data_IF_791179030157
#
_entry.id   IF_791179030157
#
_cell.length_a   1.000
_cell.length_b   1.000
_cell.length_c   1.000
_cell.angle_alpha   90.00
_cell.angle_beta   90.00
_cell.angle_gamma   90.00
#
_symmetry.space_group_name_H-M   'P 1'
#
loop_
_entity.id
_entity.type
_entity.pdbx_description
1 polymer ?
#
# COMPACT_ATOMS: atom_id res chain seq x y z
N UNK A 1 28.76 -23.59 -53.34
CA UNK A 1 27.37 -22.62 -53.44
C UNK A 1 26.32 -23.91 -53.38
N UNK A 2 26.54 -25.32 -54.19
CA UNK A 2 25.66 -26.72 -54.27
C UNK A 2 25.41 -27.18 -53.00
N UNK A 3 26.88 -26.95 -52.60
CA UNK A 3 26.90 -27.40 -50.83
C UNK A 3 26.38 -26.90 -49.62
N UNK A 4 26.11 -25.55 -50.04
CA UNK A 4 25.43 -24.67 -49.32
C UNK A 4 23.70 -24.60 -49.20
N UNK A 5 23.40 -24.65 -50.53
CA UNK A 5 21.96 -25.25 -51.05
C UNK A 5 21.58 -26.68 -50.19
N UNK A 6 22.34 -27.49 -50.87
CA UNK A 6 21.84 -29.04 -50.11
C UNK A 6 21.98 -28.76 -48.37
N UNK A 7 23.00 -28.02 -47.44
CA UNK A 7 23.27 -28.82 -46.12
C UNK A 7 22.61 -27.87 -45.27
N UNK A 8 22.38 -26.47 -45.76
CA UNK A 8 21.93 -25.10 -45.39
C UNK A 8 20.49 -24.74 -45.75
N UNK A 9 19.85 -24.77 -46.61
CA UNK A 9 18.00 -24.89 -47.45
C UNK A 9 17.68 -26.31 -47.21
N UNK A 10 16.95 -26.47 -45.98
CA UNK A 10 16.43 -27.35 -45.78
C UNK A 10 15.41 -27.13 -45.80
N UNK A 11 14.33 -27.69 -46.80
CA UNK A 11 12.80 -27.60 -46.50
C UNK A 11 12.04 -27.62 -45.28
N UNK A 12 10.95 -26.79 -44.76
CA UNK A 12 10.70 -27.04 -43.46
C UNK A 12 9.14 -27.57 -43.94
N UNK A 13 8.74 -28.94 -43.46
CA UNK A 13 7.62 -29.88 -43.12
C UNK A 13 6.69 -29.49 -42.91
N UNK A 14 7.24 -29.18 -41.24
CA UNK A 14 6.16 -29.21 -39.80
C UNK A 14 6.83 -27.65 -39.39
N UNK A 15 5.12 -27.43 -38.67
CA UNK A 15 5.01 -26.58 -37.98
C UNK A 15 6.39 -26.60 -36.76
N UNK A 16 6.99 -25.22 -36.49
CA UNK A 16 7.69 -25.23 -35.00
C UNK A 16 6.90 -24.89 -33.37
N UNK A 17 5.57 -24.57 -33.83
CA UNK A 17 4.85 -24.69 -32.84
C UNK A 17 4.16 -25.77 -32.23
N UNK A 18 3.42 -26.56 -33.08
CA UNK A 18 3.05 -27.98 -32.54
C UNK A 18 3.54 -28.93 -33.06
N UNK A 19 4.57 -29.23 -33.88
CA UNK A 19 5.33 -30.19 -34.55
C UNK A 19 4.81 -30.96 -35.49
N UNK A 20 3.11 -30.39 -35.86
CA UNK A 20 2.38 -31.23 -37.31
C UNK A 20 3.36 -30.86 -38.58
N UNK A 21 2.51 -31.59 -39.32
CA UNK A 21 2.73 -31.56 -40.88
C UNK A 21 2.33 -30.52 -41.37
N UNK A 22 2.95 -29.55 -42.58
CA UNK A 22 2.20 -28.87 -43.03
C UNK A 22 1.09 -29.48 -44.03
N UNK A 23 -0.43 -28.92 -44.10
CA UNK A 23 -1.21 -29.12 -44.80
C UNK A 23 -2.29 -28.37 -45.09
N UNK A 24 -3.34 -28.65 -45.41
CA UNK A 24 -3.96 -28.19 -46.02
C UNK A 24 -5.49 -27.04 -45.20
N UNK A 25 -5.34 -27.44 -44.08
CA UNK A 25 -5.67 -27.09 -43.03
C UNK A 25 -4.73 -26.68 -41.75
N UNK A 26 -3.63 -27.31 -42.17
CA UNK A 26 -2.56 -26.47 -41.49
C UNK A 26 -1.22 -25.43 -42.32
N UNK A 27 -1.98 -24.65 -43.08
CA UNK A 27 -0.84 -24.37 -44.08
C UNK A 27 0.09 -23.18 -43.38
N UNK A 28 1.66 -23.56 -44.23
CA UNK A 28 2.28 -22.88 -43.62
C UNK A 28 2.41 -21.27 -44.08
N UNK A 29 2.79 -20.26 -43.35
CA UNK A 29 2.70 -19.14 -43.05
C UNK A 29 4.33 -18.15 -42.77
N UNK A 30 5.11 -17.23 -43.73
CA UNK A 30 5.90 -17.08 -43.21
C UNK A 30 5.84 -15.43 -42.68
N UNK A 31 7.13 -15.47 -41.82
CA UNK A 31 6.37 -13.74 -40.70
C UNK A 31 7.76 -13.04 -41.66
N UNK A 32 7.60 -11.79 -41.38
CA UNK A 32 8.65 -10.83 -41.46
C UNK A 32 10.13 -11.57 -40.62
N UNK A 33 10.80 -12.24 -39.56
CA UNK A 33 11.37 -12.42 -39.20
C UNK A 33 11.84 -13.72 -40.10
N UNK A 34 11.51 -14.32 -41.48
CA UNK A 34 11.83 -15.59 -41.96
C UNK A 34 11.29 -17.12 -41.40
N UNK A 35 10.78 -16.95 -40.01
CA UNK A 35 10.28 -18.17 -39.53
C UNK A 35 8.59 -18.30 -40.16
N UNK A 36 8.56 -19.39 -40.41
CA UNK A 36 7.74 -20.43 -40.85
C UNK A 36 6.53 -21.33 -39.74
N UNK A 37 5.60 -20.76 -39.81
CA UNK A 37 4.66 -21.95 -39.03
C UNK A 37 3.18 -21.68 -39.54
N UNK A 38 2.59 -22.82 -38.60
CA UNK A 38 1.05 -23.43 -39.51
C UNK A 38 0.22 -21.89 -38.98
N UNK A 39 -0.35 -21.69 -40.05
CA UNK A 39 -1.70 -20.36 -39.64
C UNK A 39 -2.24 -20.42 -38.48
N UNK A 40 -3.37 -21.75 -38.46
CA UNK A 40 -3.88 -21.80 -37.48
C UNK A 40 -3.07 -22.03 -35.86
N UNK A 41 -2.02 -22.43 -35.91
CA UNK A 41 -0.96 -22.29 -34.51
C UNK A 41 -1.06 -20.65 -34.40
N UNK A 42 -0.03 -19.78 -35.33
CA UNK A 42 -0.07 -18.64 -35.42
C UNK A 42 -1.74 -17.76 -34.65
N UNK A 43 -2.52 -18.03 -35.74
CA UNK A 43 -3.73 -17.36 -35.44
C UNK A 43 -3.78 -17.53 -33.46
N UNK A 44 -4.01 -18.88 -33.44
CA UNK A 44 -4.03 -19.75 -31.84
C UNK A 44 -3.05 -18.11 -30.87
N UNK A 45 -1.76 -18.58 -31.46
CA UNK A 45 -0.76 -17.85 -30.23
C UNK A 45 -0.96 -16.45 -30.64
N UNK A 46 -1.47 -15.72 -31.47
CA UNK A 46 -1.88 -14.09 -31.77
C UNK A 46 -3.38 -14.09 -30.92
N UNK A 47 -4.16 -14.96 -30.86
CA UNK A 47 -5.35 -14.44 -30.34
C UNK A 47 -5.20 -15.27 -28.82
N UNK A 48 -5.14 -16.23 -28.43
CA UNK A 48 -5.10 -16.75 -27.32
C UNK A 48 -3.67 -17.42 -26.39
N UNK A 49 -2.40 -16.94 -27.11
CA UNK A 49 -1.12 -16.93 -26.42
C UNK A 49 -1.40 -16.59 -25.18
N UNK A 50 -0.17 -17.19 -24.42
CA UNK A 50 0.00 -16.63 -22.75
C UNK A 50 1.43 -15.78 -23.45
N UNK A 51 1.57 -14.84 -22.74
CA UNK A 51 2.44 -13.51 -23.18
C UNK A 51 2.61 -12.80 -24.01
N UNK A 52 3.71 -12.76 -24.36
CA UNK A 52 4.22 -11.45 -25.48
C UNK A 52 3.72 -11.75 -27.03
N UNK A 53 1.97 -11.91 -27.34
CA UNK A 53 1.17 -12.55 -28.16
C UNK A 53 1.25 -11.83 -29.70
N UNK A 54 2.20 -10.75 -29.84
CA UNK A 54 2.16 -9.53 -30.44
C UNK A 54 3.48 -9.67 -31.20
N UNK A 55 4.21 -11.05 -30.87
CA UNK A 55 5.90 -11.37 -31.36
C UNK A 55 5.75 -12.44 -31.86
N UNK A 56 6.87 -12.65 -32.49
CA UNK A 56 7.09 -14.00 -33.00
C UNK A 56 7.41 -15.55 -32.08
N UNK A 57 6.66 -16.58 -32.00
CA UNK A 57 6.97 -17.83 -31.01
C UNK A 57 8.33 -17.79 -31.29
N UNK A 58 8.99 -17.66 -32.00
CA UNK A 58 10.52 -18.29 -31.81
C UNK A 58 12.02 -17.12 -31.44
N UNK A 59 11.50 -16.52 -32.60
CA UNK A 59 13.02 -15.34 -32.03
C UNK A 59 12.09 -14.05 -31.44
N UNK A 60 11.09 -13.99 -31.04
CA UNK A 60 10.31 -12.83 -30.46
C UNK A 60 10.62 -11.30 -31.15
N UNK A 61 10.49 -11.58 -32.44
CA UNK A 61 10.56 -9.93 -33.13
C UNK A 61 9.18 -9.77 -33.05
N UNK A 62 8.62 -8.48 -32.87
CA UNK A 62 7.31 -7.97 -32.85
C UNK A 62 6.76 -8.51 -34.17
N UNK A 63 5.40 -9.03 -34.08
CA UNK A 63 5.01 -9.49 -35.86
C UNK A 63 4.04 -7.79 -35.99
N UNK A 64 3.08 -7.31 -35.10
CA UNK A 64 2.64 -6.82 -35.28
C UNK A 64 2.35 -5.44 -33.87
N UNK A 65 2.25 -3.70 -34.35
CA UNK A 65 2.27 -3.43 -33.03
C UNK A 65 1.10 -3.49 -32.72
N UNK A 66 0.72 -3.54 -30.98
CA UNK A 66 -0.46 -3.44 -30.31
C UNK A 66 -0.88 -2.07 -30.23
N UNK A 67 -1.71 -1.49 -29.97
CA UNK A 67 -2.66 -0.41 -29.90
C UNK A 67 -1.60 0.11 -28.64
N UNK A 68 -1.04 0.28 -27.90
CA UNK A 68 -0.38 1.16 -26.65
C UNK A 68 -1.59 0.55 -25.66
N UNK A 69 -1.95 -0.07 -25.16
CA UNK A 69 -2.40 -0.35 -23.95
C UNK A 69 -2.16 0.26 -22.80
N UNK A 70 -2.26 1.60 -22.14
CA UNK A 70 -1.75 2.23 -21.83
C UNK A 70 -0.43 1.85 -20.82
N UNK A 71 0.90 2.35 -21.15
CA UNK A 71 2.29 2.51 -20.61
C UNK A 71 1.83 2.44 -19.34
N UNK A 72 1.41 1.69 -18.69
CA UNK A 72 1.56 0.71 -17.06
C UNK A 72 2.29 -0.49 -17.01
N UNK A 73 3.80 -0.57 -17.55
CA UNK A 73 4.26 -1.36 -17.15
C UNK A 73 4.17 -2.57 -16.32
N UNK A 74 3.50 -3.77 -16.19
CA UNK A 74 3.08 -4.65 -15.20
C UNK A 74 4.24 -5.23 -14.09
N UNK A 75 4.58 -4.17 -13.81
CA UNK A 75 6.06 -3.94 -12.60
C UNK A 75 5.14 -2.90 -11.23
N UNK A 76 5.76 -3.08 -9.92
CA UNK A 76 5.08 -2.99 -8.85
C UNK A 76 5.35 -1.09 -8.78
N UNK A 77 6.08 -0.43 -9.44
CA UNK A 77 5.94 0.94 -9.16
C UNK A 77 4.98 1.47 -10.00
N UNK A 78 4.76 0.95 -11.31
CA UNK A 78 3.85 1.17 -12.22
C UNK A 78 2.50 0.98 -11.79
N UNK A 79 2.37 -0.31 -10.87
CA UNK A 79 1.10 -0.70 -10.40
C UNK A 79 0.54 0.56 -9.47
N UNK A 80 1.52 0.48 -8.45
CA UNK A 80 1.21 1.53 -7.24
C UNK A 80 1.15 2.89 -7.41
N UNK A 81 2.12 3.14 -8.83
CA UNK A 81 1.53 4.57 -9.25
C UNK A 81 -0.11 4.48 -9.63
N UNK A 82 -0.75 3.86 -10.39
CA UNK A 82 -1.49 3.50 -10.96
C UNK A 82 -3.03 3.30 -9.85
N UNK A 83 -3.05 2.67 -8.61
CA UNK A 83 -3.76 2.69 -7.28
C UNK A 83 -4.04 3.86 -6.75
N UNK A 84 -2.79 4.90 -6.58
CA UNK A 84 -2.50 6.13 -6.14
C UNK A 84 -3.77 7.12 -6.70
N UNK A 85 -3.31 6.69 -8.47
CA UNK A 85 -4.59 7.57 -9.40
C UNK A 85 -5.77 7.33 -9.60
N UNK A 86 -6.01 6.14 -8.62
CA UNK A 86 -7.52 5.81 -8.69
C UNK A 86 -8.44 6.50 -7.66
N UNK A 87 -9.30 7.32 -8.97
CA UNK A 87 -10.69 7.70 -8.07
C UNK A 87 -10.64 7.86 -6.62
N UNK A 88 -10.84 8.81 -5.76
CA UNK A 88 -11.38 8.47 -4.39
C UNK A 88 -12.06 7.45 -4.02
N UNK A 89 -13.50 7.26 -4.47
CA UNK A 89 -14.29 6.40 -4.24
C UNK A 89 -14.29 5.13 -4.06
N UNK A 90 -13.05 5.23 -4.99
CA UNK A 90 -12.47 3.45 -5.49
C UNK A 90 -11.46 3.14 -4.34
N UNK A 91 -10.61 3.74 -3.74
CA UNK A 91 -9.59 3.73 -2.59
C UNK A 91 -10.11 3.57 -1.57
N UNK A 92 -11.70 4.06 -1.50
CA UNK A 92 -12.46 4.65 -0.04
C UNK A 92 -13.14 2.96 0.24
N UNK A 93 -13.63 2.32 -0.82
CA UNK A 93 -14.21 1.11 -0.98
C UNK A 93 -13.19 -0.03 -0.47
N UNK A 94 -11.62 0.35 -1.83
CA UNK A 94 -10.59 -1.19 -0.88
C UNK A 94 -10.35 -0.43 0.67
N UNK A 95 -10.60 0.25 1.08
CA UNK A 95 -10.28 0.86 2.41
C UNK A 95 -11.43 0.36 3.51
N UNK A 96 -12.54 0.35 2.84
CA UNK A 96 -13.74 0.07 3.77
C UNK A 96 -13.46 -1.34 3.75
N UNK A 97 -13.03 -2.53 2.68
CA UNK A 97 -13.07 -3.69 2.81
C UNK A 97 -12.12 -4.37 3.63
N UNK A 98 -10.83 -3.52 3.53
CA UNK A 98 -10.10 -3.93 4.52
C UNK A 98 -10.00 -3.66 5.90
N UNK A 99 -10.58 -2.38 6.24
CA UNK A 99 -11.20 -2.55 7.73
C UNK A 99 -12.07 -3.32 8.16
N UNK A 100 -13.36 -4.11 7.37
CA UNK A 100 -13.86 -5.02 7.66
C UNK A 100 -13.36 -6.66 7.78
N UNK A 101 -12.55 -6.36 6.95
CA UNK A 101 -11.60 -8.15 6.79
C UNK A 101 -11.33 -7.74 8.17
N UNK A 102 -10.15 -6.78 8.82
CA UNK A 102 -9.71 -6.67 9.75
C UNK A 102 -10.29 -7.14 10.47
N UNK A 103 -11.50 -6.19 11.03
CA UNK A 103 -12.18 -6.42 11.83
C UNK A 103 -12.65 -8.23 11.96
N UNK A 104 -12.86 -9.02 11.47
CA UNK A 104 -13.31 -10.44 11.40
C UNK A 104 -11.98 -11.07 11.64
N UNK A 105 -10.69 -10.72 11.25
CA UNK A 105 -9.13 -11.47 12.04
C UNK A 105 -8.84 -10.95 13.34
N UNK A 106 -9.44 -9.74 13.63
CA UNK A 106 -9.43 -9.46 15.33
C UNK A 106 -10.29 -10.35 15.97
N UNK A 107 -11.35 -10.83 15.58
CA UNK A 107 -12.36 -11.67 16.18
C UNK A 107 -11.51 -13.13 16.25
N UNK A 108 -10.69 -13.47 15.48
CA UNK A 108 -10.04 -14.49 15.55
C UNK A 108 -8.69 -14.32 16.46
N UNK A 109 -7.97 -13.53 16.33
CA UNK A 109 -6.77 -13.26 17.40
C UNK A 109 -6.92 -11.59 17.69
N UNK A 110 -7.21 -11.48 18.75
CA UNK A 110 -7.19 -10.49 20.14
C UNK A 110 -6.22 -10.40 20.93
N UNK A 111 -4.91 -10.19 20.09
CA UNK A 111 -3.57 -9.58 20.13
C UNK A 111 -3.46 -8.47 19.36
N UNK A 112 -3.90 -8.36 17.93
CA UNK A 112 -3.99 -7.66 17.10
C UNK A 112 -2.42 -8.03 16.24
N UNK A 113 -1.82 -9.40 16.37
CA UNK A 113 -0.26 -9.64 16.43
C UNK A 113 -0.44 -10.08 14.83
N UNK A 114 -1.05 -9.88 13.35
CA UNK A 114 -1.09 -10.47 12.60
C UNK A 114 -0.10 -10.91 11.78
N UNK A 115 0.39 -12.31 11.23
CA UNK A 115 1.44 -12.46 10.62
C UNK A 115 1.34 -11.63 9.08
N UNK A 116 2.31 -11.70 8.37
CA UNK A 116 2.31 -11.23 6.87
C UNK A 116 1.02 -12.17 6.24
N UNK A 117 1.45 -13.50 6.38
CA UNK A 117 0.64 -14.56 5.80
C UNK A 117 -1.05 -14.43 6.25
N UNK A 118 -1.39 -14.14 7.56
CA UNK A 118 -2.66 -13.73 7.91
C UNK A 118 -3.12 -12.40 6.98
N UNK A 119 -2.47 -11.67 7.13
CA UNK A 119 -2.45 -10.30 6.46
C UNK A 119 -2.93 -10.35 4.72
N UNK A 120 -2.46 -11.29 4.43
CA UNK A 120 -2.28 -11.46 3.19
C UNK A 120 -3.04 -12.41 2.57
N UNK A 121 -3.06 -13.36 3.56
CA UNK A 121 -4.61 -14.39 2.83
C UNK A 121 -5.93 -13.63 3.10
N UNK A 122 -5.87 -13.23 4.48
CA UNK A 122 -7.61 -13.05 4.94
C UNK A 122 -8.05 -11.63 4.69
N UNK A 123 -6.72 -10.18 4.27
CA UNK A 123 -7.63 -9.30 4.51
C UNK A 123 -7.16 -8.75 3.47
N UNK A 124 -5.74 -8.72 3.06
CA UNK A 124 -5.32 -7.72 1.33
C UNK A 124 -5.25 -8.45 0.47
N UNK A 125 -5.36 -9.82 0.07
CA UNK A 125 -5.68 -10.24 -1.01
C UNK A 125 -7.08 -10.32 -1.68
N UNK A 126 -8.10 -10.71 -0.71
CA UNK A 126 -9.28 -10.78 -0.72
C UNK A 126 -10.07 -9.66 -0.69
N UNK A 127 -9.34 -8.33 0.01
CA UNK A 127 -10.20 -7.11 -0.32
C UNK A 127 -9.57 -6.95 -2.07
N UNK A 128 -8.67 -6.69 -2.44
CA UNK A 128 -8.38 -6.66 -4.07
C UNK A 128 -8.90 -7.44 -4.55
N UNK A 129 -9.30 -8.40 -4.42
CA UNK A 129 -10.19 -9.30 -5.39
C UNK A 129 -11.45 -9.02 -5.29
N UNK A 130 -12.39 -8.85 -4.19
CA UNK A 130 -13.87 -7.89 -4.07
C UNK A 130 -13.92 -6.54 -4.83
N UNK A 131 -12.63 -5.86 -4.89
CA UNK A 131 -12.74 -4.25 -5.56
C UNK A 131 -12.24 -4.23 -7.39
N UNK A 132 -11.69 -5.48 -7.40
CA UNK A 132 -11.19 -5.98 -8.79
C UNK A 132 -11.95 -6.41 -9.72
N UNK A 133 -13.44 -6.93 -9.23
CA UNK A 133 -14.63 -7.53 -10.08
C UNK A 133 -14.60 -6.70 -10.95
N UNK A 134 -14.45 -7.30 -12.50
CA UNK A 134 -14.93 -6.50 -13.41
C UNK A 134 -13.22 -6.53 -14.91
N UNK A 135 -13.48 -6.08 -15.52
CA UNK A 135 -12.49 -5.98 -16.92
C UNK A 135 -10.78 -5.50 -15.76
N UNK A 136 -10.19 -5.77 -16.48
CA UNK A 136 -8.48 -5.44 -16.06
C UNK A 136 -8.47 -4.30 -15.45
N UNK A 137 -8.41 -4.02 -13.93
CA UNK A 137 -7.86 -2.80 -13.69
C UNK A 137 -6.58 -2.52 -12.60
N UNK A 138 -6.24 -1.52 -11.89
CA UNK A 138 -4.80 -1.46 -11.53
C UNK A 138 -5.06 -2.61 -9.92
N UNK A 139 -6.47 -2.88 -9.58
CA UNK A 139 -6.69 -3.61 -8.11
C UNK A 139 -6.70 -4.87 -8.21
N UNK A 140 -7.01 -5.70 -9.58
CA UNK A 140 -6.97 -7.29 -10.16
C UNK A 140 -5.00 -6.83 -11.09
N UNK A 141 -4.41 -5.91 -11.30
CA UNK A 141 -2.97 -6.36 -11.25
C UNK A 141 -2.62 -6.54 -9.82
N UNK A 142 -2.61 -5.46 -9.14
CA UNK A 142 -2.10 -5.34 -7.88
C UNK A 142 -2.21 -6.83 -7.20
N UNK A 143 -3.63 -7.59 -7.32
CA UNK A 143 -3.57 -9.03 -6.70
C UNK A 143 -3.06 -9.67 -7.43
N UNK A 144 -2.91 -9.59 -8.57
CA UNK A 144 -2.39 -10.76 -9.35
C UNK A 144 -0.83 -11.01 -9.01
N UNK A 145 -0.02 -10.00 -9.35
CA UNK A 145 0.95 -9.37 -8.47
C UNK A 145 1.78 -10.24 -7.74
N UNK A 146 0.86 -9.39 -6.57
CA UNK A 146 1.08 -9.63 -5.33
C UNK A 146 0.67 -11.72 -4.93
N UNK A 147 -0.14 -12.13 -5.38
CA UNK A 147 -0.77 -13.32 -4.81
C UNK A 147 0.44 -14.33 -5.88
N UNK A 148 0.67 -14.26 -6.99
CA UNK A 148 1.89 -14.60 -7.66
C UNK A 148 2.96 -14.47 -7.19
N UNK A 149 3.54 -13.43 -6.87
CA UNK A 149 5.28 -13.32 -6.10
C UNK A 149 5.09 -13.60 -4.93
N UNK A 150 4.13 -13.53 -3.87
CA UNK A 150 4.15 -14.33 -2.67
C UNK A 150 3.65 -15.92 -2.46
N UNK A 151 3.35 -16.52 -3.45
CA UNK A 151 3.28 -18.18 -4.06
C UNK A 151 4.51 -18.45 -4.49
N UNK A 152 4.86 -17.84 -5.71
CA UNK A 152 6.55 -18.77 -6.28
C UNK A 152 7.74 -18.27 -4.93
N UNK A 153 7.56 -17.46 -4.05
CA UNK A 153 8.49 -17.65 -2.38
C UNK A 153 8.25 -18.43 -1.40
N UNK A 154 7.07 -19.12 -2.08
CA UNK A 154 6.49 -20.16 -1.01
C UNK A 154 5.51 -19.54 0.16
N UNK A 155 4.85 -18.44 0.23
CA UNK A 155 3.85 -18.01 0.87
C UNK A 155 5.05 -17.35 2.38
N UNK A 156 6.13 -16.93 2.09
CA UNK A 156 6.83 -16.63 3.27
C UNK A 156 6.10 -15.65 3.87
N UNK A 157 6.25 -15.37 5.36
CA UNK A 157 5.89 -14.89 6.51
C UNK A 157 6.64 -13.32 6.28
N UNK A 158 6.86 -12.67 4.43
CA UNK A 158 7.35 -11.77 4.77
C UNK A 158 6.92 -10.77 3.77
N UNK A 159 6.84 -9.17 3.84
CA UNK A 159 6.29 -8.81 2.65
C UNK A 159 7.52 -8.10 1.23
N UNK A 160 7.01 -8.33 0.62
CA UNK A 160 7.86 -8.34 -0.86
C UNK A 160 6.91 -7.70 -2.10
N UNK A 161 7.85 -6.48 -2.70
CA UNK A 161 7.19 -6.06 -3.81
C UNK A 161 6.33 -5.43 -3.28
N UNK A 162 5.12 -5.30 -4.11
CA UNK A 162 3.56 -4.48 -3.52
C UNK A 162 3.02 -4.65 -2.74
N UNK A 163 3.26 -6.06 -1.78
CA UNK A 163 2.89 -6.50 -0.76
C UNK A 163 3.31 -5.71 0.03
N UNK A 164 4.22 -4.84 0.39
CA UNK A 164 4.89 -4.21 1.51
C UNK A 164 4.01 -3.27 1.42
N UNK A 165 3.57 -1.86 0.60
CA UNK A 165 2.75 -1.34 1.15
C UNK A 165 1.60 -1.09 1.71
N UNK A 166 0.95 -2.65 1.23
CA UNK A 166 -0.70 -3.38 1.89
C UNK A 166 -0.58 -3.85 2.85
N UNK A 167 0.72 -4.39 3.57
CA UNK A 167 1.00 -5.05 4.77
C UNK A 167 1.04 -3.66 5.73
N UNK A 168 1.93 -2.95 5.33
CA UNK A 168 2.10 -1.87 6.39
C UNK A 168 0.89 -1.08 6.06
N UNK A 169 0.52 -0.98 5.24
CA UNK A 169 -1.79 -0.18 5.69
C UNK A 169 -2.07 -1.12 6.68
N UNK A 170 -2.51 -2.32 6.24
CA UNK A 170 -3.05 -2.72 7.26
C UNK A 170 -2.72 -3.52 8.41
N UNK A 171 -1.58 -2.99 8.86
CA UNK A 171 -0.88 -2.79 9.88
C UNK A 171 -1.19 -1.61 11.00
N UNK A 172 -0.71 -0.57 10.32
CA UNK A 172 -1.60 0.75 10.56
C UNK A 172 -2.77 0.72 11.08
N UNK A 173 -3.79 0.03 9.96
CA UNK A 173 -5.19 0.14 10.43
C UNK A 173 -5.43 -0.82 11.82
N UNK A 174 -4.59 -2.13 11.77
CA UNK A 174 -4.67 -2.71 12.76
C UNK A 174 -4.64 -1.82 14.69
N UNK A 175 -3.45 -1.25 14.38
CA UNK A 175 -3.41 -0.32 15.36
C UNK A 175 -3.99 0.48 15.81
N UNK A 176 -4.82 1.12 14.70
CA UNK A 176 -5.82 1.84 14.97
C UNK A 176 -6.77 1.55 15.54
N UNK A 177 -7.15 0.49 15.09
CA UNK A 177 -8.50 -0.08 15.60
C UNK A 177 -9.03 -0.25 17.18
N UNK A 178 -7.51 -0.13 18.00
CA UNK A 178 -8.06 -0.24 18.88
C UNK A 178 -8.15 0.83 19.86
N UNK A 179 -8.09 2.08 19.25
CA UNK A 179 -8.29 3.37 19.39
C UNK A 179 -9.44 4.49 19.01
N UNK A 180 -9.90 4.00 17.17
CA UNK A 180 -10.72 4.87 16.70
C UNK A 180 -11.52 3.98 17.21
N UNK A 181 -12.86 4.59 17.07
CA UNK A 181 -14.06 4.24 17.16
C UNK A 181 -14.99 3.59 15.59
N UNK A 182 -15.76 2.80 15.71
CA UNK A 182 -16.19 1.47 14.57
C UNK A 182 -16.13 2.60 13.73
N UNK A 183 -17.33 3.54 13.58
CA UNK A 183 -17.70 4.76 12.97
C UNK A 183 -17.44 5.19 12.51
N UNK A 184 -15.86 6.02 12.22
CA UNK A 184 -14.76 6.28 12.30
C UNK A 184 -14.12 5.78 11.04
N UNK A 185 -13.78 4.78 11.22
CA UNK A 185 -12.86 3.75 9.89
C UNK A 185 -13.94 3.61 8.93
N UNK A 186 -15.35 3.86 8.66
CA UNK A 186 -16.07 3.88 8.02
C UNK A 186 -16.07 5.14 6.58
N UNK A 187 -15.86 5.81 6.99
CA UNK A 187 -15.59 7.74 6.89
C UNK A 187 -14.41 7.83 5.60
N UNK A 188 -15.04 8.35 4.58
CA UNK A 188 -14.52 8.45 3.51
C UNK A 188 -12.84 9.42 3.43
N UNK A 189 -12.95 10.21 4.05
CA UNK A 189 -11.97 11.14 4.38
C UNK A 189 -11.28 10.67 5.59
N UNK A 190 -10.97 9.90 6.26
CA UNK A 190 -10.38 9.33 7.21
C UNK A 190 -9.39 8.09 5.94
N UNK A 191 -10.35 7.04 5.70
CA UNK A 191 -9.91 6.63 4.70
C UNK A 191 -8.98 6.81 3.41
N UNK A 192 -9.28 8.62 3.03
CA UNK A 192 -7.91 8.97 2.18
C UNK A 192 -6.74 9.00 2.92
N UNK A 193 -7.03 9.80 4.28
CA UNK A 193 -5.69 10.28 5.34
C UNK A 193 -5.00 9.34 5.91
N UNK A 194 -5.60 8.15 6.14
CA UNK A 194 -4.85 6.39 6.07
C UNK A 194 -3.95 6.31 4.94
N UNK A 195 -4.75 6.32 3.86
CA UNK A 195 -4.12 6.11 2.54
C UNK A 195 -2.91 6.84 2.02
N UNK A 196 -2.97 8.39 2.02
CA UNK A 196 -1.73 8.88 2.14
C UNK A 196 -0.62 8.91 2.84
N UNK A 197 -1.16 8.19 4.28
CA UNK A 197 0.09 8.14 5.57
C UNK A 197 0.69 7.27 4.95
N UNK A 198 -0.15 5.83 4.27
CA UNK A 198 0.93 5.01 3.79
C UNK A 198 1.43 5.36 2.16
N UNK A 199 1.16 6.27 1.81
CA UNK A 199 1.90 6.07 0.67
C UNK A 199 2.64 7.16 0.33
N UNK A 200 3.01 7.92 1.26
CA UNK A 200 4.10 8.83 1.51
C UNK A 200 5.50 7.74 1.55
N UNK A 201 5.33 6.42 2.06
CA UNK A 201 6.51 5.67 2.09
C UNK A 201 7.02 5.36 0.90
N UNK A 202 6.42 5.23 -0.18
CA UNK A 202 6.52 4.41 -1.34
C UNK A 202 6.58 2.67 -1.10
N UNK A 203 7.56 2.14 -1.63
CA UNK A 203 7.26 0.42 -1.93
C UNK A 203 8.76 -0.15 -1.18
N UNK A 204 9.49 0.93 -0.24
CA UNK A 204 10.31 0.02 0.33
C UNK A 204 10.40 -0.08 1.53
N UNK A 205 10.02 0.88 2.30
CA UNK A 205 9.51 0.92 4.15
C UNK A 205 8.89 -0.29 4.22
N UNK A 206 9.21 -1.31 5.07
CA UNK A 206 8.38 -2.22 5.45
C UNK A 206 7.59 -2.24 6.51
N UNK A 207 7.76 -1.09 7.12
CA UNK A 207 7.33 -0.95 8.80
C UNK A 207 7.35 0.45 9.00
N UNK A 208 6.63 1.40 9.83
CA UNK A 208 6.35 2.72 10.27
C UNK A 208 7.92 2.78 11.19
N UNK A 209 8.36 3.84 10.78
CA UNK A 209 9.39 4.12 12.44
C UNK A 209 8.85 5.56 12.80
N UNK A 210 9.59 5.66 14.00
CA UNK A 210 9.34 7.20 14.97
C UNK A 210 10.03 8.15 14.15
N UNK A 211 11.44 7.96 13.17
CA UNK A 211 12.21 8.71 12.28
C UNK A 211 11.38 9.68 11.81
N UNK A 212 10.32 8.71 11.11
CA UNK A 212 9.66 9.77 9.74
C UNK A 212 8.62 10.45 10.87
N UNK A 213 8.08 10.16 11.77
CA UNK A 213 7.40 10.97 12.32
C UNK A 213 7.76 12.42 13.21
N UNK A 214 9.34 11.68 13.69
CA UNK A 214 10.00 13.00 14.59
C UNK A 214 10.78 13.80 13.02
N UNK A 215 10.71 13.48 11.85
CA UNK A 215 11.20 14.16 10.62
C UNK A 215 9.67 15.39 10.46
N UNK A 216 8.68 14.71 10.39
CA UNK A 216 6.98 15.44 10.00
C UNK A 216 6.48 15.90 10.92
N UNK A 217 7.06 15.83 12.18
CA UNK A 217 6.78 16.93 13.21
C UNK A 217 7.73 18.21 13.92
N UNK A 218 8.47 18.27 12.99
CA UNK A 218 9.51 19.54 12.28
C UNK A 218 9.00 20.11 11.41
N UNK A 219 8.11 19.79 10.42
CA UNK A 219 7.31 20.78 9.51
C UNK A 219 8.08 21.20 8.47
N UNK A 220 9.56 20.97 8.29
CA UNK A 220 10.59 21.29 7.72
C UNK A 220 10.50 20.89 6.01
N UNK A 221 9.29 19.44 5.75
CA UNK A 221 9.32 18.61 4.94
C UNK A 221 8.39 18.04 4.52
N UNK A 222 7.28 18.25 3.82
CA UNK A 222 5.98 17.95 4.19
C UNK A 222 5.79 16.34 3.75
N UNK A 223 6.53 15.67 3.31
CA UNK A 223 6.82 13.87 3.15
C UNK A 223 5.97 13.31 3.35
N UNK A 224 6.27 13.19 4.84
CA UNK A 224 5.45 12.56 6.21
C UNK A 224 4.17 13.48 6.74
N UNK A 225 4.34 14.73 6.19
CA UNK A 225 3.29 14.92 7.27
C UNK A 225 1.17 14.47 6.98
N UNK A 226 1.22 13.52 6.07
CA UNK A 226 -0.03 12.82 6.51
C UNK A 226 -0.16 12.05 7.18
N UNK A 227 1.52 11.28 7.26
CA UNK A 227 1.46 10.71 8.82
C UNK A 227 1.27 10.61 10.12
N UNK A 228 1.83 12.12 10.21
CA UNK A 228 1.63 13.33 11.14
C UNK A 228 0.42 13.52 11.61
N UNK A 229 -0.05 13.53 10.64
CA UNK A 229 -1.73 14.13 10.74
C UNK A 229 -2.30 12.61 11.22
N UNK A 230 -2.17 11.79 10.77
CA UNK A 230 -2.92 10.67 11.38
C UNK A 230 -2.63 10.25 12.69
N UNK A 231 -1.45 10.46 12.63
CA UNK A 231 -0.92 10.02 14.54
C UNK A 231 -1.53 11.25 15.42
N UNK A 232 -1.62 12.40 14.54
CA UNK A 232 -2.15 13.49 15.70
C UNK A 232 -3.96 13.52 16.02
N UNK A 233 -4.73 12.64 14.45
CA UNK A 233 -5.81 12.29 15.06
C UNK A 233 -5.96 11.17 16.02
N UNK A 234 -5.14 10.05 15.63
CA UNK A 234 -5.13 8.73 16.69
C UNK A 234 -4.93 9.62 17.92
N UNK A 235 -3.81 10.55 18.73
CA UNK A 235 -3.55 11.26 19.69
C UNK A 235 -5.32 11.75 20.31
N UNK A 236 -5.82 12.96 19.25
CA UNK A 236 -6.72 13.11 19.61
C UNK A 236 -8.13 11.98 20.15
N UNK A 237 -8.23 11.19 19.25
CA UNK A 237 -9.17 9.95 19.51
C UNK A 237 -8.74 9.33 20.82
N UNK A 238 -7.86 9.29 20.61
CA UNK A 238 -7.41 8.73 22.68
C UNK A 238 -7.77 9.11 23.90
N UNK A 239 -7.26 10.57 23.47
CA UNK A 239 -8.04 11.56 24.53
C UNK A 239 -9.34 11.07 24.65
N UNK A 240 -10.17 11.30 23.31
CA UNK A 240 -11.25 11.29 23.97
C UNK A 240 -12.17 10.07 24.41
N UNK A 241 -11.85 9.35 24.09
CA UNK A 241 -12.00 7.65 23.92
C UNK A 241 -11.55 6.92 25.48
N UNK A 242 -10.37 7.42 26.16
CA UNK A 242 -9.81 6.67 27.43
C UNK A 242 -10.07 7.31 28.51
N UNK A 243 -10.52 7.03 29.55
CA UNK A 243 -11.08 7.71 30.87
C UNK A 243 -9.74 8.59 31.15
N UNK A 244 -9.80 9.60 31.27
CA UNK A 244 -8.94 10.32 32.45
C UNK A 244 -8.56 10.00 33.69
N UNK A 245 -7.22 10.28 34.42
CA UNK A 245 -6.87 10.05 35.51
C UNK A 245 -7.96 10.52 36.73
N UNK A 246 -7.80 10.10 37.64
CA UNK A 246 -8.70 10.47 39.06
C UNK A 246 -8.16 11.90 39.31
N UNK A 247 -7.22 12.38 39.16
CA UNK A 247 -6.30 14.13 39.46
C UNK A 247 -5.47 13.66 38.34
N UNK A 248 -5.59 14.43 37.79
CA UNK A 248 -4.21 15.07 36.39
C UNK A 248 -2.56 15.15 37.08
N UNK A 249 -1.92 14.44 36.37
CA UNK A 249 -0.48 14.57 37.21
C UNK A 249 0.04 16.34 37.07
N UNK A 250 0.66 16.70 38.27
CA UNK A 250 1.29 17.46 38.39
C UNK A 250 3.01 18.36 37.95
N UNK A 251 3.43 16.86 38.08
CA UNK A 251 4.74 16.90 37.76
C UNK A 251 5.63 16.53 36.27
N UNK A 252 5.96 17.18 35.95
CA UNK A 252 6.68 16.85 34.56
C UNK A 252 6.55 15.74 34.09
N UNK A 253 7.57 14.89 34.94
CA UNK A 253 8.01 13.83 34.21
C UNK A 253 6.72 12.32 34.81
N UNK A 254 5.81 12.83 35.86
CA UNK A 254 4.33 11.96 35.19
C UNK A 254 3.08 12.29 34.37
N UNK A 255 3.19 13.69 34.09
CA UNK A 255 2.79 13.62 32.52
C UNK A 255 3.83 12.83 31.72
N UNK A 256 4.61 13.29 31.34
CA UNK A 256 5.59 12.61 30.20
C UNK A 256 5.89 11.20 30.19
N UNK A 257 5.45 10.29 31.29
CA UNK A 257 5.18 9.28 31.33
C UNK A 257 3.88 9.04 30.93
N UNK A 258 2.78 9.74 31.65
CA UNK A 258 1.05 9.57 30.74
C UNK A 258 0.89 9.40 28.97
N UNK A 259 1.84 10.48 29.02
CA UNK A 259 1.37 10.86 27.45
C UNK A 259 2.41 9.18 26.46
N UNK A 260 3.62 9.44 27.33
CA UNK A 260 4.37 8.13 26.71
C UNK A 260 3.40 6.70 26.69
N UNK A 261 2.91 6.39 27.58
CA UNK A 261 1.96 5.25 28.11
C UNK A 261 0.88 5.43 26.84
N UNK A 262 -0.21 6.57 26.62
CA UNK A 262 -0.74 6.66 25.88
C UNK A 262 -0.38 7.01 24.24
N UNK A 263 0.24 7.80 23.76
CA UNK A 263 0.81 7.73 22.16
C UNK A 263 1.92 7.42 21.75
N UNK A 264 2.49 6.75 22.91
CA UNK A 264 3.87 5.87 22.26
C UNK A 264 3.45 4.50 21.94
N UNK A 265 3.25 3.93 23.72
CA UNK A 265 2.59 2.75 23.59
C UNK A 265 1.69 2.23 23.49
N UNK A 266 0.41 2.85 22.94
CA UNK A 266 -0.35 2.12 22.05
C UNK A 266 -0.75 2.69 20.97
N UNK A 267 -0.74 3.73 20.43
CA UNK A 267 -0.48 4.07 18.80
C UNK A 267 1.28 3.09 18.12
N UNK A 268 2.65 3.70 18.38
CA UNK A 268 3.52 3.05 17.96
C UNK A 268 4.19 2.50 18.50
N UNK A 269 3.61 1.19 18.97
CA UNK A 269 4.30 0.52 20.03
C UNK A 269 5.12 -0.97 18.90
N UNK A 270 4.80 -0.75 17.59
CA UNK A 270 5.45 -1.79 16.90
C UNK A 270 6.12 -1.22 15.77
N UNK A 271 6.38 0.29 15.79
CA UNK A 271 7.20 1.18 14.87
C UNK A 271 8.54 0.98 15.24
N UNK A 272 9.12 0.88 14.44
CA UNK A 272 11.04 1.06 13.90
C UNK A 272 11.24 2.24 14.74
N UNK A 273 12.40 2.30 15.17
CA UNK A 273 13.01 2.71 16.36
C UNK A 273 12.43 3.02 17.74
N UNK A 274 12.41 4.19 18.27
CA UNK A 274 12.42 4.81 19.37
C UNK A 274 12.02 6.70 18.99
N UNK A 275 10.90 7.26 19.77
CA UNK A 275 10.97 8.49 19.42
C UNK A 275 12.20 9.66 20.41
N UNK A 276 12.50 10.20 19.79
CA UNK A 276 13.35 11.49 20.89
C UNK A 276 13.23 12.01 21.83
N UNK A 277 13.78 12.55 22.96
CA UNK A 277 13.50 13.10 24.39
C UNK A 277 12.73 14.15 23.68
N UNK A 278 13.63 15.27 22.86
CA UNK A 278 12.86 16.71 21.94
C UNK A 278 11.61 16.03 21.76
N UNK A 279 11.77 14.91 20.78
CA UNK A 279 9.59 14.70 19.71
C UNK A 279 9.03 13.64 21.14
N UNK A 280 9.43 13.48 22.51
CA UNK A 280 8.44 13.32 23.43
C UNK A 280 8.11 14.75 24.06
N UNK A 281 8.65 15.41 23.92
CA UNK A 281 8.40 16.94 24.80
C UNK A 281 7.65 18.01 24.03
N UNK A 282 7.91 17.55 22.71
CA UNK A 282 6.74 18.33 21.22
C UNK A 282 5.64 17.56 21.97
N UNK A 283 5.14 16.24 22.02
CA UNK A 283 4.68 15.15 21.92
C UNK A 283 3.27 15.18 22.89
N UNK A 284 4.15 15.85 24.57
CA UNK A 284 3.62 16.12 25.79
C UNK A 284 2.83 17.77 25.30
N UNK A 285 3.26 18.74 24.94
CA UNK A 285 3.00 20.05 24.18
C UNK A 285 1.72 19.54 23.73
N UNK A 286 2.02 18.92 22.44
CA UNK A 286 0.45 18.72 21.52
C UNK A 286 -0.52 18.17 22.16
N UNK A 287 -0.23 16.88 23.20
CA UNK A 287 -1.36 16.49 23.62
C UNK A 287 -1.98 17.40 24.96
N UNK A 288 -1.50 17.87 25.53
CA UNK A 288 -2.39 18.97 26.94
C UNK A 288 -2.99 20.20 25.76
N UNK A 289 -2.39 20.79 25.09
CA UNK A 289 -3.41 21.22 24.00
C UNK A 289 -4.69 20.53 23.51
N UNK A 290 -4.60 19.59 23.02
CA UNK A 290 -5.65 18.77 22.46
C UNK A 290 -6.79 18.27 23.39
N UNK A 291 -6.10 18.16 25.15
CA UNK A 291 -6.88 17.71 26.09
C UNK A 291 -7.25 18.59 26.23
N UNK A 292 -7.08 20.09 26.67
CA UNK A 292 -7.56 21.52 27.22
C UNK A 292 -8.75 21.65 25.91
N UNK A 293 -8.73 21.77 24.40
CA UNK A 293 -9.07 21.89 23.21
C UNK A 293 -10.51 21.05 23.57
N UNK A 294 -10.88 19.83 23.88
CA UNK A 294 -11.20 19.07 23.77
C UNK A 294 -11.98 18.70 24.98
N UNK A 295 -11.53 18.33 25.90
CA UNK A 295 -12.47 18.16 27.55
C UNK A 295 -12.70 19.69 28.03
N UNK A 296 -11.75 20.33 28.30
CA UNK A 296 -11.92 21.47 29.01
C UNK A 296 -12.98 22.52 28.33
N UNK A 297 -12.12 22.63 26.68
CA UNK A 297 -13.26 23.57 25.93
C UNK A 297 -14.35 22.71 25.24
N UNK A 298 -14.82 21.82 25.57
CA UNK A 298 -16.16 20.88 24.83
C UNK A 298 -15.79 20.61 23.57
N UNK A 299 -14.90 20.58 22.56
CA UNK A 299 -14.91 21.15 21.51
C UNK A 299 -14.18 19.47 20.83
N UNK A 300 -14.82 19.08 19.91
CA UNK A 300 -14.88 17.87 18.73
C UNK A 300 -13.47 17.40 18.81
N UNK A 301 -12.97 16.18 19.00
CA UNK A 301 -12.08 15.39 18.53
C UNK A 301 -11.95 15.75 17.00
N UNK A 302 -10.39 15.85 16.76
CA UNK A 302 -9.91 15.58 15.21
C UNK A 302 -10.25 14.16 14.48
N UNK A 303 -10.86 14.20 13.52
CA UNK A 303 -11.64 13.30 12.37
C UNK A 303 -11.32 13.30 10.97
N UNK A 304 -10.19 13.75 10.48
CA UNK A 304 -9.60 13.77 9.22
C UNK A 304 -10.48 14.82 8.24
N UNK A 305 -10.95 15.71 8.94
CA UNK A 305 -11.90 16.87 8.29
C UNK A 305 -10.65 17.57 7.38
N UNK A 306 -11.24 18.53 6.34
CA UNK A 306 -11.11 19.59 5.66
C UNK A 306 -10.27 20.67 6.66
N UNK A 307 -9.35 20.97 6.70
CA UNK A 307 -8.76 22.36 7.20
C UNK A 307 -8.03 21.65 8.43
N UNK A 308 -8.52 21.18 9.19
CA UNK A 308 -7.96 20.17 10.36
C UNK A 308 -5.97 19.93 9.69
N UNK A 309 -5.72 19.78 8.70
CA UNK A 309 -4.26 20.09 8.52
C UNK A 309 -3.57 21.59 8.76
N UNK A 310 -4.25 22.48 8.58
CA UNK A 310 -3.58 24.18 9.78
C UNK A 310 -3.69 23.74 11.23
N UNK A 311 -4.87 22.88 11.86
CA UNK A 311 -4.95 22.76 12.98
C UNK A 311 -3.11 21.72 13.42
N UNK A 312 -3.12 20.90 13.20
CA UNK A 312 -2.07 20.29 12.91
C UNK A 312 -0.63 20.74 13.30
N UNK A 313 -0.77 21.04 11.55
CA UNK A 313 0.84 21.86 11.52
C UNK A 313 0.87 23.18 12.65
N UNK A 314 -0.18 24.00 13.26
CA UNK A 314 -0.19 25.18 14.30
C UNK A 314 0.08 24.19 15.63
N UNK A 315 -0.15 23.26 15.96
CA UNK A 315 -0.16 22.59 17.09
C UNK A 315 1.01 21.64 17.35
N UNK A 316 1.56 21.53 16.34
CA UNK A 316 2.93 20.80 15.83
C UNK A 316 4.49 22.07 16.00
N UNK A 317 4.09 23.07 15.41
CA UNK A 317 4.86 24.26 15.49
C UNK A 317 4.78 25.02 16.48
N UNK A 318 3.89 25.10 17.11
CA UNK A 318 3.83 25.77 18.36
C UNK A 318 4.62 24.81 19.47
N UNK A 319 4.48 23.75 19.07
CA UNK A 319 5.22 22.95 20.33
C UNK A 319 6.38 22.71 20.05
N UNK A 320 7.20 23.48 18.69
CA UNK A 320 8.71 23.19 18.47
C UNK A 320 8.99 24.71 19.03
N UNK A 321 8.51 25.37 18.82
CA UNK A 321 8.76 27.10 19.32
C UNK A 321 9.14 27.15 20.52
N UNK A 322 7.92 26.74 21.22
CA UNK A 322 8.35 26.41 22.71
C UNK A 322 9.23 25.94 23.23
N UNK A 323 9.86 24.73 22.92
CA UNK A 323 10.86 23.96 23.05
C UNK A 323 12.50 24.58 22.74
N UNK A 324 12.04 25.36 21.24
CA UNK A 324 13.10 25.62 21.26
C UNK A 324 13.87 27.49 21.95
N UNK A 325 12.49 28.27 22.68
CA UNK A 325 12.41 29.43 23.44
C UNK A 325 12.69 29.02 24.83
N UNK A 326 12.78 27.47 25.46
CA UNK A 326 13.18 26.90 26.80
C UNK A 326 14.61 26.45 26.74
N UNK A 327 15.34 26.36 25.56
CA UNK A 327 16.70 26.00 25.42
C UNK A 327 17.32 26.94 25.07
N UNK A 328 17.14 28.22 25.46
CA UNK A 328 18.31 29.88 25.27
C UNK A 328 18.27 30.06 26.40
#
# INVERSE_FOLDING_TARGET
MDDFLDTQLLPTEACIVCTETFSSTHQPVALRCNHILGYSCLKKWIRSGHGNTNACPFCRQVIFETPKSRDTSFDPPSIWKALNEQPTERRCAFMSELWKRQQTLWTKDQTGNFSVTSLLNEVVIPSLAKIGNGESNPFTDCRDLVFASWRSLGRPNAAHGLAVPLVRLARLMSQASSIMPKWLTSVQRMNVLFWEANSCFGLSATTLSWNHLIEAAHLNVPRYFPLLHVYTVLVSQNIVHNPEPREWPKKRHEVMNLVVDRCVKRIGWRWEGKPSNDFKDMLVFVYEELRRHQLDGGRLSLRGREGEENVVKGLWGMAAWTLRKNAE
#
